data_IF_638486266948
#
_entry.id   IF_638486266948
#
_cell.length_a   1.000
_cell.length_b   1.000
_cell.length_c   1.000
_cell.angle_alpha   90.00
_cell.angle_beta   90.00
_cell.angle_gamma   90.00
#
_symmetry.space_group_name_H-M   'P 1'
#
loop_
_entity.id
_entity.type
_entity.pdbx_description
1 polymer ?
#
# COMPACT_ATOMS: atom_id res chain seq x y z
N UNK A 1 15.30 -2.11 -8.07
CA UNK A 1 15.19 -1.20 -8.00
C UNK A 1 15.19 -0.60 -6.07
N UNK A 2 15.47 0.75 -5.84
CA UNK A 2 14.76 1.48 -4.98
C UNK A 2 13.17 1.15 -4.86
N UNK A 3 12.99 0.67 -3.35
CA UNK A 3 11.90 0.05 -3.25
C UNK A 3 10.84 1.40 -3.15
N UNK A 4 9.80 1.58 -3.44
CA UNK A 4 8.91 3.13 -3.40
C UNK A 4 8.40 3.15 -2.12
N UNK A 5 8.10 2.87 -1.01
CA UNK A 5 7.78 2.94 0.32
C UNK A 5 8.83 4.35 0.79
N UNK A 6 10.34 3.63 0.31
CA UNK A 6 11.41 3.85 0.94
C UNK A 6 11.73 5.57 0.26
N UNK A 7 10.87 5.48 -0.85
CA UNK A 7 11.77 6.75 -1.49
C UNK A 7 10.20 7.75 -1.00
N UNK A 8 9.15 7.44 -1.02
CA UNK A 8 8.17 8.02 -0.69
C UNK A 8 8.37 8.86 0.57
N UNK A 9 8.37 7.79 1.46
CA UNK A 9 8.87 8.53 2.92
C UNK A 9 10.00 9.10 3.07
N UNK A 10 11.35 9.01 2.07
CA UNK A 10 12.57 10.48 2.14
C UNK A 10 11.94 11.34 1.13
N UNK A 11 10.90 11.48 0.34
CA UNK A 11 10.21 12.53 -0.42
C UNK A 11 9.59 13.55 0.66
N UNK A 12 8.10 12.20 1.32
CA UNK A 12 7.74 13.08 2.09
C UNK A 12 8.67 13.80 3.40
N UNK A 13 9.80 13.00 3.64
CA UNK A 13 10.67 13.85 4.83
C UNK A 13 10.75 15.26 3.55
N UNK A 14 11.73 15.00 3.06
CA UNK A 14 12.37 16.51 2.38
C UNK A 14 11.00 17.21 1.55
N UNK A 15 9.99 17.16 1.61
CA UNK A 15 8.90 18.33 1.66
C UNK A 15 8.08 18.69 2.66
N UNK A 16 8.98 18.68 4.37
CA UNK A 16 8.52 18.83 5.44
C UNK A 16 7.22 17.93 5.56
N UNK A 17 6.74 16.85 5.41
CA UNK A 17 5.66 16.56 5.21
C UNK A 17 5.89 15.49 6.85
N UNK A 18 4.97 14.84 7.34
CA UNK A 18 5.04 14.02 8.69
C UNK A 18 5.00 12.40 7.93
N UNK A 19 5.90 11.47 9.09
CA UNK A 19 5.08 10.52 8.78
C UNK A 19 3.94 9.70 8.37
N UNK A 20 2.64 10.50 9.26
CA UNK A 20 1.52 10.09 8.74
C UNK A 20 0.96 10.41 7.51
N UNK A 21 1.50 11.73 7.47
CA UNK A 21 0.95 11.85 5.49
C UNK A 21 1.44 11.06 4.27
N UNK A 22 2.50 10.69 4.39
CA UNK A 22 3.22 9.73 3.69
C UNK A 22 2.58 8.19 4.18
N UNK A 23 2.35 7.88 4.63
CA UNK A 23 1.88 6.88 5.96
C UNK A 23 0.01 6.98 4.90
N UNK A 24 -0.63 7.87 4.97
CA UNK A 24 -1.91 7.86 4.11
C UNK A 24 -1.84 8.05 2.60
N UNK A 25 -0.78 8.65 2.02
CA UNK A 25 -0.52 8.53 0.84
C UNK A 25 0.05 6.74 0.25
N UNK A 26 0.68 6.33 1.16
CA UNK A 26 0.88 4.86 0.86
C UNK A 26 -0.14 3.52 0.88
N UNK A 27 -1.08 4.52 2.06
CA UNK A 27 -2.46 3.54 2.11
C UNK A 27 -3.29 3.87 1.21
N UNK A 28 -3.50 4.65 0.63
CA UNK A 28 -4.51 5.16 -0.17
C UNK A 28 -4.21 4.54 -1.81
N UNK A 29 -2.85 4.68 -1.94
CA UNK A 29 -2.85 4.05 -3.37
C UNK A 29 -2.29 2.64 -3.35
N UNK A 30 -1.98 1.85 -1.92
CA UNK A 30 -2.34 0.97 -2.09
C UNK A 30 -3.85 -0.21 -2.45
N UNK A 31 -4.76 0.71 -1.64
CA UNK A 31 -6.17 0.23 -2.51
C UNK A 31 -6.70 1.15 -3.60
N UNK A 32 -6.46 2.12 -3.78
CA UNK A 32 -6.59 2.63 -5.25
C UNK A 32 -6.44 1.84 -6.48
N UNK A 33 -4.96 1.51 -6.87
CA UNK A 33 -4.10 0.90 -7.82
C UNK A 33 -5.24 -0.71 -8.09
N UNK A 34 -5.46 -1.45 -7.17
CA UNK A 34 -6.08 -2.93 -7.43
C UNK A 34 -7.79 -2.33 -7.91
N UNK A 35 -8.27 -1.13 -7.18
CA UNK A 35 -9.27 -0.66 -7.66
C UNK A 35 -9.37 -0.26 -9.05
N UNK A 36 -8.65 0.40 -9.56
CA UNK A 36 -8.54 1.25 -10.71
C UNK A 36 -8.33 -0.41 -11.31
N UNK A 37 -7.46 -1.69 -11.84
CA UNK A 37 -7.32 -2.32 -11.99
C UNK A 37 -8.75 -3.30 -11.96
N UNK A 38 -9.12 -3.33 -10.95
CA UNK A 38 -10.32 -4.71 -11.59
C UNK A 38 -11.58 -3.96 -12.28
N UNK A 39 -11.72 -2.46 -11.95
CA UNK A 39 -12.60 -1.41 -12.85
C UNK A 39 -12.12 -2.26 -14.39
N UNK A 40 -10.91 -2.13 -14.75
CA UNK A 40 -10.49 -2.48 -15.68
C UNK A 40 -10.37 -3.79 -16.44
N UNK A 41 -9.93 -4.31 -15.73
CA UNK A 41 -10.24 -5.92 -16.13
C UNK A 41 -10.88 -6.56 -15.59
N UNK A 42 -12.55 -6.62 -15.03
CA UNK A 42 -13.61 -6.93 -14.39
C UNK A 42 -14.84 -6.05 -15.21
N UNK A 43 -14.33 -4.95 -15.62
CA UNK A 43 -15.46 -4.16 -16.52
C UNK A 43 -16.48 -3.71 -15.07
N UNK A 44 -15.58 -3.62 -14.00
CA UNK A 44 -16.81 -2.89 -12.92
C UNK A 44 -17.23 -1.37 -12.84
N UNK A 45 -18.55 -1.57 -12.40
CA UNK A 45 -18.48 0.25 -12.34
C UNK A 45 -17.89 0.96 -11.46
N UNK A 46 -17.52 2.16 -11.93
CA UNK A 46 -16.71 3.17 -11.03
C UNK A 46 -16.99 3.62 -10.04
N UNK A 47 -18.06 3.58 -10.08
CA UNK A 47 -18.91 4.43 -8.76
C UNK A 47 -18.83 3.47 -7.55
N UNK A 48 -19.17 2.21 -8.04
CA UNK A 48 -19.47 1.15 -7.10
C UNK A 48 -17.95 1.04 -6.48
N UNK A 49 -16.47 1.11 -7.44
CA UNK A 49 -15.35 1.25 -6.99
C UNK A 49 -15.17 2.44 -6.16
N UNK A 50 -15.31 3.32 -6.28
CA UNK A 50 -15.13 4.32 -6.01
C UNK A 50 -16.56 4.74 -4.57
N UNK A 51 -17.02 4.01 -4.16
CA UNK A 51 -18.22 3.77 -3.07
C UNK A 51 -17.11 2.69 -2.04
N UNK A 52 -16.75 1.79 -2.62
CA UNK A 52 -16.12 0.37 -2.03
C UNK A 52 -14.62 1.48 -1.43
N UNK A 53 -13.83 2.60 -1.94
CA UNK A 53 -12.65 3.06 -1.47
C UNK A 53 -13.16 3.74 -0.57
N UNK A 54 -14.30 4.89 -0.62
CA UNK A 54 -15.07 5.77 0.64
C UNK A 54 -15.47 4.96 1.90
N UNK A 55 -15.80 3.31 1.89
CA UNK A 55 -16.13 2.50 2.89
C UNK A 55 -14.90 2.29 3.00
N UNK A 56 -13.67 2.02 2.85
CA UNK A 56 -12.42 1.79 3.67
C UNK A 56 -11.62 3.01 3.76
N UNK A 57 -12.36 3.87 3.90
CA UNK A 57 -11.33 5.14 4.92
C UNK A 57 -11.10 4.91 5.92
N UNK A 58 -11.69 4.74 6.47
CA UNK A 58 -11.88 3.87 8.52
C UNK A 58 -10.27 3.23 8.45
N UNK A 59 -10.48 2.14 7.99
CA UNK A 59 -9.65 1.02 7.76
C UNK A 59 -8.23 1.48 7.42
N UNK A 60 -7.93 2.49 6.51
CA UNK A 60 -6.98 3.23 5.51
C UNK A 60 -6.51 4.48 6.85
N UNK A 61 -7.25 4.88 7.82
CA UNK A 61 -6.58 5.78 9.01
C UNK A 61 -6.32 4.80 9.97
N UNK A 62 -6.96 3.35 9.98
CA UNK A 62 -6.14 2.44 11.01
C UNK A 62 -4.84 2.25 10.69
N UNK A 63 -4.83 1.78 9.09
CA UNK A 63 -3.15 1.28 8.82
C UNK A 63 -2.05 2.68 8.76
N UNK A 64 -2.51 3.96 8.37
CA UNK A 64 -1.82 4.81 8.65
C UNK A 64 -0.74 5.15 10.10
N UNK A 65 -2.30 5.20 10.79
CA UNK A 65 -1.94 5.38 12.13
C UNK A 65 -0.70 4.42 12.59
N UNK A 66 -1.06 3.08 12.34
CA UNK A 66 -0.29 2.76 13.16
C UNK A 66 0.84 2.32 12.44
N UNK A 67 1.12 2.94 11.18
CA UNK A 67 2.35 2.67 10.73
C UNK A 67 3.03 3.68 11.06
N UNK A 68 2.37 4.87 11.36
CA UNK A 68 2.91 6.80 11.89
C UNK A 68 3.84 5.93 13.08
N UNK A 69 2.90 4.92 13.86
CA UNK A 69 3.37 4.84 15.08
C UNK A 69 4.62 3.65 15.58
N UNK A 70 4.32 2.61 14.09
CA UNK A 70 5.36 1.99 13.89
C UNK A 70 7.24 2.42 14.03
N UNK A 71 6.69 3.81 12.40
CA UNK A 71 7.80 4.61 12.47
C UNK A 71 8.60 5.52 13.81
N UNK A 72 7.53 6.06 15.00
CA UNK A 72 8.28 6.73 15.58
C UNK A 72 8.64 5.69 16.77
N UNK A 73 8.51 4.38 17.00
CA UNK A 73 9.65 3.32 17.59
C UNK A 73 10.85 3.05 17.08
N UNK A 74 11.01 3.40 16.00
CA UNK A 74 12.30 2.90 15.20
C UNK A 74 13.58 3.53 16.38
N UNK A 75 13.10 4.78 16.18
CA UNK A 75 14.15 5.78 17.19
C UNK A 75 14.84 4.74 18.66
N UNK A 76 13.69 4.12 18.84
CA UNK A 76 13.85 2.66 20.73
C UNK A 76 14.29 1.79 20.49
N UNK A 77 13.60 1.29 19.36
CA UNK A 77 13.35 -0.14 18.85
C UNK A 77 14.43 -0.58 17.99
N UNK A 78 14.73 0.06 17.02
CA UNK A 78 15.50 0.03 15.74
C UNK A 78 14.32 -0.75 14.65
N UNK A 79 15.23 -1.06 13.43
CA UNK A 79 14.36 -1.08 12.54
C UNK A 79 13.38 -2.12 12.67
N UNK A 80 13.45 -3.08 13.11
CA UNK A 80 12.84 -4.48 13.97
C UNK A 80 11.35 -3.82 14.35
N UNK A 81 11.48 -2.56 14.71
CA UNK A 81 9.36 -2.32 15.51
C UNK A 81 8.95 -1.63 13.96
N UNK A 82 9.56 -1.80 12.53
CA UNK A 82 8.59 -1.77 11.82
C UNK A 82 7.84 -2.91 11.02
N UNK A 83 6.55 -3.00 10.58
CA UNK A 83 5.63 -4.27 9.98
C UNK A 83 6.42 -4.88 9.07
N UNK A 84 7.30 -6.37 9.22
CA UNK A 84 7.68 -7.22 8.31
C UNK A 84 6.59 -8.76 8.17
N UNK A 85 5.28 -8.51 8.60
CA UNK A 85 3.95 -9.63 8.57
C UNK A 85 4.40 -10.27 7.19
N UNK A 86 4.36 -11.88 6.91
CA UNK A 86 4.33 -12.08 5.99
C UNK A 86 2.93 -12.61 5.86
N UNK A 87 2.70 -12.09 4.05
CA UNK A 87 1.43 -12.10 3.61
C UNK A 87 1.01 -13.52 2.50
N UNK A 88 0.71 -15.00 3.23
CA UNK A 88 1.08 -16.34 2.02
C UNK A 88 0.09 -15.89 1.13
N UNK A 89 -1.22 -15.58 1.19
CA UNK A 89 -1.97 -15.70 0.22
C UNK A 89 -1.39 -14.29 -1.18
N UNK A 90 -0.95 -13.62 -0.38
CA UNK A 90 -0.49 -12.62 -2.04
C UNK A 90 1.11 -12.98 -2.15
N UNK A 91 1.38 -13.67 -1.53
CA UNK A 91 2.78 -14.63 -1.88
C UNK A 91 2.59 -15.41 -2.79
N UNK A 92 1.72 -16.34 -2.44
CA UNK A 92 1.32 -17.71 -3.39
C UNK A 92 1.02 -17.09 -4.81
N UNK A 93 0.04 -16.08 -4.73
CA UNK A 93 -0.72 -15.28 -5.61
C UNK A 93 0.40 -14.59 -6.99
N UNK A 94 1.52 -13.93 -6.59
CA UNK A 94 2.65 -13.33 -7.26
C UNK A 94 3.57 -14.22 -7.46
N UNK A 95 3.47 -15.54 -7.03
CA UNK A 95 4.28 -16.76 -7.57
C UNK A 95 3.63 -17.29 -8.98
N UNK A 96 2.31 -17.68 -8.87
CA UNK A 96 1.25 -17.56 -9.26
C UNK A 96 1.03 -16.94 -10.92
N UNK A 97 1.07 -15.29 -10.58
CA UNK A 97 1.29 -14.65 -11.64
C UNK A 97 2.62 -14.80 -12.71
N UNK A 98 3.96 -14.71 -11.91
CA UNK A 98 4.75 -14.94 -12.32
C UNK A 98 5.26 -15.92 -13.34
N UNK A 99 4.22 -16.93 -12.76
CA UNK A 99 4.17 -18.34 -13.65
C UNK A 99 3.10 -18.37 -15.13
N UNK A 100 2.99 -17.29 -15.20
CA UNK A 100 1.83 -17.15 -16.43
C UNK A 100 2.61 -16.78 -17.72
N UNK A 101 2.02 -17.52 -18.97
CA UNK A 101 2.47 -17.41 -19.95
C UNK A 101 2.18 -15.70 -20.61
N UNK A 102 1.03 -15.13 -20.09
CA UNK A 102 0.52 -14.07 -20.87
C UNK A 102 0.46 -12.95 -19.31
N UNK A 103 1.01 -11.95 -19.78
CA UNK A 103 0.43 -11.34 -18.51
C UNK A 103 0.22 -9.93 -18.92
N UNK A 104 -1.05 -9.28 -18.43
CA UNK A 104 -0.97 -7.89 -18.77
C UNK A 104 0.06 -6.81 -17.54
N UNK A 105 -0.23 -7.46 -16.19
CA UNK A 105 0.98 -6.37 -15.53
C UNK A 105 2.25 -6.96 -15.21
N UNK A 106 3.05 -6.41 -15.29
CA UNK A 106 4.35 -6.89 -14.33
C UNK A 106 4.53 -7.66 -13.13
N UNK A 107 3.58 -7.14 -12.41
CA UNK A 107 3.29 -8.09 -11.19
C UNK A 107 1.32 -8.16 -10.74
#
# INVERSE_FOLDING_TARGET
GAHQPLVLGLAARAAGLTPLDAAYAAAYENASGPATAAVRLLSLDPLDASGLLARLSCDTDAVAVAAAQAAHRVAAEGIDALPSASSPLLDITGEQHAAWTVRLFAS
#
